data_IF_613570603090
#
_entry.id   IF_613570603090
#
_cell.length_a   1.000
_cell.length_b   1.000
_cell.length_c   1.000
_cell.angle_alpha   90.00
_cell.angle_beta   90.00
_cell.angle_gamma   90.00
#
_symmetry.space_group_name_H-M   'P 1'
#
loop_
_entity.id
_entity.type
_entity.pdbx_description
1 polymer ?
#
# COMPACT_ATOMS: atom_id res chain seq x y z
N UNK A 1 -7.19 -8.35 -14.78
CA UNK A 1 -7.19 -8.41 -13.54
C UNK A 1 -8.81 -9.05 -12.62
N UNK A 2 -7.91 -9.75 -11.72
CA UNK A 2 -8.91 -11.01 -10.98
C UNK A 2 -9.61 -10.48 -10.32
N UNK A 3 -10.90 -9.95 -10.50
CA UNK A 3 -12.09 -9.40 -9.67
C UNK A 3 -12.29 -9.91 -8.69
N UNK A 4 -12.55 -11.50 -8.31
CA UNK A 4 -13.00 -12.45 -7.60
C UNK A 4 -11.87 -12.32 -6.19
N UNK A 5 -11.43 -11.74 -6.93
CA UNK A 5 -10.04 -11.40 -5.29
C UNK A 5 -9.71 -9.96 -5.20
N UNK A 6 -11.14 -8.91 -4.80
CA UNK A 6 -10.58 -7.42 -4.80
C UNK A 6 -9.45 -7.35 -3.67
N UNK A 7 -8.74 -5.68 -3.75
CA UNK A 7 -7.41 -5.44 -3.08
C UNK A 7 -8.01 -5.02 -1.91
N UNK A 8 -7.72 -5.45 -0.26
CA UNK A 8 -7.99 -5.26 0.86
C UNK A 8 -7.18 -3.95 1.64
N UNK A 9 -8.00 -2.79 1.99
CA UNK A 9 -6.63 -1.61 2.16
C UNK A 9 -6.20 -1.72 3.28
N UNK A 10 -4.93 -1.70 3.29
CA UNK A 10 -4.06 -2.07 4.45
C UNK A 10 -3.09 -0.53 4.70
N UNK A 11 -2.25 -0.59 5.89
CA UNK A 11 -1.15 -0.19 5.85
C UNK A 11 -0.42 -0.69 6.42
N UNK A 12 1.30 -0.37 6.73
CA UNK A 12 2.22 -1.30 6.95
C UNK A 12 1.74 -2.22 8.24
N UNK A 13 0.94 -1.73 9.19
CA UNK A 13 0.87 -2.22 10.35
C UNK A 13 0.19 -3.71 10.01
N UNK A 14 -0.91 -3.58 9.02
CA UNK A 14 -2.00 -4.67 8.63
C UNK A 14 -1.25 -5.60 7.90
N UNK A 15 -0.40 -5.26 6.89
CA UNK A 15 0.50 -5.91 5.76
C UNK A 15 0.36 -7.64 6.44
N UNK A 16 1.11 -7.76 7.43
CA UNK A 16 1.45 -9.15 8.07
C UNK A 16 0.38 -9.69 8.02
N UNK A 17 -0.79 -10.03 8.22
CA UNK A 17 -2.51 -10.38 8.54
C UNK A 17 -2.49 -10.96 6.61
N UNK A 18 -1.92 -10.10 5.77
CA UNK A 18 -2.61 -10.50 4.21
C UNK A 18 -1.20 -11.27 3.02
N UNK A 19 -0.28 -11.47 3.96
CA UNK A 19 0.67 -11.82 3.19
C UNK A 19 0.68 -12.98 2.30
N UNK A 20 0.76 -12.97 0.78
CA UNK A 20 -0.09 -14.08 -0.15
C UNK A 20 -1.42 -13.22 -0.90
N UNK A 21 -1.78 -12.13 -0.17
CA UNK A 21 -3.05 -11.67 -0.67
C UNK A 21 -3.24 -10.19 -1.01
N UNK A 22 -3.80 -10.30 -2.23
CA UNK A 22 -3.53 -8.28 -2.60
C UNK A 22 -4.86 -7.60 -1.43
N UNK A 23 -3.98 -6.28 -1.78
CA UNK A 23 -3.31 -5.14 -0.58
C UNK A 23 -3.55 -3.99 -1.76
N UNK A 24 -4.34 -3.16 -0.66
CA UNK A 24 -4.40 -1.81 -1.57
C UNK A 24 -3.70 -1.08 -0.31
N UNK A 25 -2.26 0.34 -0.32
CA UNK A 25 -1.65 0.67 0.29
C UNK A 25 -1.48 1.90 -0.47
N UNK A 26 -1.10 3.13 0.39
CA UNK A 26 -0.78 4.39 0.51
C UNK A 26 0.38 4.53 0.83
N UNK A 27 1.72 4.96 0.01
CA UNK A 27 3.09 5.16 0.50
C UNK A 27 3.91 6.35 -0.05
N UNK A 28 4.79 6.97 0.69
CA UNK A 28 5.25 8.14 0.08
C UNK A 28 6.74 7.30 -0.69
N UNK A 29 7.37 7.59 -1.44
CA UNK A 29 8.84 7.24 -1.96
C UNK A 29 9.35 7.90 -1.58
N UNK A 30 10.14 7.68 -0.54
CA UNK A 30 11.71 7.64 -0.33
C UNK A 30 13.17 7.93 -1.43
N UNK A 31 13.18 6.34 -2.31
CA UNK A 31 14.57 5.89 -2.69
C UNK A 31 14.06 5.11 -3.91
N UNK A 32 14.50 5.00 -5.15
CA UNK A 32 14.72 4.12 -5.80
C UNK A 32 16.25 3.10 -5.70
N UNK A 33 16.28 1.87 -5.48
CA UNK A 33 17.49 1.35 -5.34
C UNK A 33 17.26 -0.12 -6.61
N UNK A 34 17.90 -0.38 -7.78
CA UNK A 34 17.83 -0.78 -8.77
C UNK A 34 16.25 -1.36 -9.31
N UNK A 35 15.43 -2.17 -8.47
CA UNK A 35 14.42 -2.82 -9.45
C UNK A 35 13.32 -2.54 -8.11
N UNK A 36 13.28 -1.78 -6.86
CA UNK A 36 12.78 -1.97 -6.01
C UNK A 36 12.97 -0.55 -5.27
N UNK A 37 11.79 -0.07 -4.76
CA UNK A 37 11.63 1.17 -4.47
C UNK A 37 11.45 1.27 -2.60
N UNK A 38 11.79 2.18 -2.31
CA UNK A 38 11.71 2.33 -0.54
C UNK A 38 10.89 3.35 -0.93
N UNK A 39 10.08 3.17 0.46
CA UNK A 39 8.51 3.96 0.61
C UNK A 39 7.99 3.55 2.16
N UNK A 40 7.46 5.19 2.33
CA UNK A 40 7.18 4.63 3.74
C UNK A 40 5.48 4.59 3.66
N UNK A 41 4.97 3.75 4.59
CA UNK A 41 3.71 4.06 4.82
C UNK A 41 2.97 5.23 5.69
N UNK A 42 1.86 4.85 5.52
CA UNK A 42 1.15 6.27 6.33
C UNK A 42 1.17 6.28 7.61
N UNK A 43 1.56 4.91 8.36
CA UNK A 43 1.46 5.00 9.59
C UNK A 43 3.08 4.53 9.90
N UNK A 44 3.91 5.59 8.85
CA UNK A 44 5.19 5.80 9.20
C UNK A 44 6.65 4.50 9.61
N UNK A 45 5.82 3.46 8.54
CA UNK A 45 6.94 2.31 8.78
C UNK A 45 7.28 2.11 7.44
N UNK A 46 8.64 1.78 7.06
CA UNK A 46 8.74 1.44 5.71
C UNK A 46 8.73 -0.10 5.40
N UNK A 47 8.54 0.52 3.96
CA UNK A 47 8.13 -1.28 2.62
C UNK A 47 9.04 -0.47 1.66
N UNK A 48 9.41 -1.95 0.84
CA UNK A 48 9.81 -2.36 -0.38
C UNK A 48 8.84 -2.51 -1.27
N UNK A 49 8.75 -1.56 -2.33
CA UNK A 49 7.76 -1.87 -3.62
C UNK A 49 8.27 -2.44 -4.49
N UNK A 50 7.98 -3.34 -4.69
CA UNK A 50 8.81 -4.08 -6.21
C UNK A 50 7.98 -3.56 -7.65
N UNK A 51 8.23 -3.50 -8.68
CA UNK A 51 7.21 -3.36 -9.74
C UNK A 51 6.65 -1.98 -9.89
N UNK A 52 7.09 -0.92 -9.51
CA UNK A 52 6.68 0.22 -9.55
C UNK A 52 7.69 1.33 -10.30
N UNK A 53 7.55 1.72 -11.33
CA UNK A 53 8.25 2.37 -12.25
C UNK A 53 8.60 3.74 -11.40
N UNK A 54 9.89 4.55 -12.25
CA UNK A 54 9.94 5.52 -11.56
C UNK A 54 8.98 6.80 -11.10
N UNK A 55 9.12 6.62 -10.27
CA UNK A 55 8.31 7.92 -9.85
C UNK A 55 8.77 9.14 -9.36
N UNK A 56 8.05 10.41 -9.16
CA UNK A 56 8.83 11.43 -7.77
C UNK A 56 8.86 11.13 -6.28
N UNK A 57 10.08 11.26 -6.43
CA UNK A 57 10.23 10.91 -4.99
C UNK A 57 9.36 11.98 -3.47
N UNK A 58 9.41 11.52 -2.86
CA UNK A 58 8.31 12.46 -1.80
C UNK A 58 6.86 12.20 -2.18
N UNK A 59 6.40 12.06 -3.61
CA UNK A 59 5.01 11.73 -3.74
C UNK A 59 3.97 10.79 -3.61
N UNK A 60 3.20 11.14 -2.71
CA UNK A 60 2.45 9.84 -2.45
C UNK A 60 2.12 8.54 -3.84
N UNK A 61 1.75 7.36 -3.51
CA UNK A 61 1.34 6.64 -4.08
C UNK A 61 0.04 5.34 -4.13
N UNK A 62 -0.66 5.16 -4.71
CA UNK A 62 -1.62 4.24 -3.84
C UNK A 62 -1.33 3.04 -5.21
N UNK A 63 -0.45 2.01 -4.55
CA UNK A 63 -0.29 0.74 -5.22
C UNK A 63 -1.40 -0.34 -5.15
N UNK A 64 -2.00 -1.47 -5.50
CA UNK A 64 -2.04 -2.26 -5.30
C UNK A 64 -1.26 -3.79 -5.61
N UNK A 65 -1.22 -4.12 -5.05
CA UNK A 65 -0.31 -5.58 -5.79
C UNK A 65 -0.38 -6.81 -4.30
N UNK A 66 0.36 -7.59 -4.42
CA UNK A 66 0.48 -8.90 -3.42
C UNK A 66 1.50 -8.83 -2.42
N UNK A 67 0.96 -8.76 -1.41
CA UNK A 67 1.76 -8.75 -0.13
C UNK A 67 2.74 -9.59 -0.46
N UNK A 68 4.14 -9.78 0.13
CA UNK A 68 5.23 -10.89 -0.36
C UNK A 68 5.74 -11.27 0.99
N UNK A 69 5.74 -10.10 1.62
CA UNK A 69 6.44 -10.37 2.95
C UNK A 69 5.61 -9.29 4.41
N UNK A 70 6.11 -9.25 5.68
CA UNK A 70 5.33 -8.05 6.02
C UNK A 70 5.96 -6.60 6.26
N UNK A 71 6.58 -6.70 4.96
CA UNK A 71 7.01 -5.15 4.88
C UNK A 71 7.53 -5.00 3.06
N UNK A 72 7.15 -5.69 2.04
CA UNK A 72 6.86 -5.94 0.71
C UNK A 72 5.84 -6.51 -0.24
N UNK A 73 5.67 -5.25 -1.10
CA UNK A 73 4.23 -5.70 -1.91
C UNK A 73 5.21 -5.99 -3.28
N UNK A 74 4.49 -6.59 -4.45
CA UNK A 74 4.85 -6.53 -5.42
C UNK A 74 3.71 -5.81 -6.27
N UNK A 75 4.27 -4.64 -7.11
CA UNK A 75 2.84 -3.68 -7.38
C UNK A 75 2.22 -4.32 -8.50
N UNK A 76 0.76 -4.34 -8.88
CA UNK A 76 0.37 -4.73 -10.21
C UNK A 76 -0.23 -3.38 -10.89
N UNK A 77 -0.84 -2.39 -9.55
CA UNK A 77 -0.95 -1.15 -10.21
C UNK A 77 -0.60 0.29 -9.14
N UNK A 78 -0.91 0.90 -10.23
CA UNK A 78 -0.37 2.29 -9.40
C UNK A 78 -0.65 3.58 -9.59
N UNK A 79 -0.90 4.37 -8.38
CA UNK A 79 -1.43 5.81 -9.28
C UNK A 79 -0.79 7.00 -7.94
N UNK A 80 -0.12 7.88 -8.54
CA UNK A 80 0.68 8.29 -8.52
C UNK A 80 -0.87 10.05 -8.22
N UNK A 81 -0.87 10.61 -6.39
CA UNK A 81 -1.18 11.21 -5.59
C UNK A 81 -0.97 12.76 -5.59
N UNK A 82 0.42 12.71 -6.12
CA UNK A 82 1.46 13.54 -5.78
C UNK A 82 1.97 14.38 -4.46
N UNK A 83 2.14 15.24 -4.00
CA UNK A 83 2.84 15.36 -2.81
C UNK A 83 1.85 15.78 -1.40
N UNK A 84 1.05 15.63 -1.72
CA UNK A 84 -0.01 16.02 -0.64
C UNK A 84 -0.77 14.53 -0.61
N UNK A 85 -1.37 14.20 0.47
CA UNK A 85 -2.10 13.26 1.26
C UNK A 85 -2.90 13.06 2.51
N UNK A 86 -3.47 12.97 3.44
CA UNK A 86 -4.64 12.60 4.26
C UNK A 86 -3.98 11.55 4.48
N UNK A 87 -2.70 11.07 5.31
CA UNK A 87 -2.19 9.94 5.82
C UNK A 87 -3.72 9.20 6.96
N UNK A 88 -3.82 10.39 7.76
CA UNK A 88 -4.91 9.90 9.28
C UNK A 88 -6.08 9.26 8.68
N UNK A 89 -6.55 9.98 7.53
CA UNK A 89 -7.86 9.68 7.08
C UNK A 89 -8.04 8.00 6.42
N UNK A 90 -6.68 8.06 6.00
CA UNK A 90 -5.98 6.63 5.09
C UNK A 90 -5.92 5.29 6.16
N UNK A 91 -5.33 6.17 7.36
CA UNK A 91 -5.08 4.95 8.72
C UNK A 91 -6.38 4.77 8.99
N UNK A 92 -7.17 5.87 9.51
CA UNK A 92 -8.90 5.53 9.82
C UNK A 92 -9.34 4.62 8.88
N UNK A 93 -9.50 4.85 7.56
CA UNK A 93 -9.91 4.27 6.95
C UNK A 93 -9.41 2.21 6.69
N UNK A 94 -8.19 2.15 6.55
CA UNK A 94 -7.48 1.14 6.97
C UNK A 94 -8.31 0.17 8.34
N UNK A 95 -8.03 0.91 9.59
CA UNK A 95 -8.62 0.47 10.74
C UNK A 95 -10.27 -0.24 10.57
N UNK A 96 -11.12 0.63 9.67
CA UNK A 96 -12.80 0.50 9.45
C UNK A 96 -12.34 -0.52 8.61
N UNK A 97 -11.96 -0.72 7.96
CA UNK A 97 -11.88 -1.62 6.63
C UNK A 97 -11.55 -3.16 7.18
N UNK A 98 -10.77 -3.03 7.78
CA UNK A 98 -10.36 -4.59 8.55
C UNK A 98 -10.75 -4.57 10.74
N UNK A 99 -11.36 -3.84 11.23
CA UNK A 99 -12.33 -3.96 12.08
C UNK A 99 -13.44 -4.50 12.02
N UNK A 100 -14.26 -3.86 13.23
CA UNK A 100 -15.56 -4.01 13.15
C UNK A 100 -16.59 -4.06 11.80
N UNK A 101 -16.39 -2.53 11.28
CA UNK A 101 -16.82 -3.04 9.75
C UNK A 101 -16.64 -3.28 8.50
N UNK A 102 -15.62 -4.21 8.64
CA UNK A 102 -15.12 -4.60 7.91
C UNK A 102 -15.50 -5.33 6.70
N UNK A 103 -16.95 -5.73 6.97
CA UNK A 103 -18.17 -6.39 6.35
C UNK A 103 -18.41 -5.11 5.27
N UNK A 104 -18.26 -3.76 5.24
CA UNK A 104 -18.84 -2.67 4.34
C UNK A 104 -18.08 -2.87 3.43
N UNK A 105 -16.45 -2.95 3.83
CA UNK A 105 -15.51 -2.44 2.98
C UNK A 105 -15.47 -3.70 1.43
N UNK A 106 -15.57 -4.84 2.08
CA UNK A 106 -14.73 -5.96 1.75
C UNK A 106 -16.10 -6.70 0.82
#
# INVERSE_FOLDING_TARGET
>A
MDTSNPAVFVNAQLIPNFIGKRVRTVVQVNQYGGEVATAKSTDDSQLTIKGLPQVPIMNFIEVIGIAESSNSIDAELWTDFGNTFDTNSFNQLCQLANGEFKGLFL
#
